data_IF_493161206240
#
_entry.id   IF_493161206240
#
_cell.length_a   1.000
_cell.length_b   1.000
_cell.length_c   1.000
_cell.angle_alpha   90.00
_cell.angle_beta   90.00
_cell.angle_gamma   90.00
#
_symmetry.space_group_name_H-M   'P 1'
#
loop_
_entity.id
_entity.type
_entity.pdbx_description
1 polymer ?
#
# COMPACT_ATOMS: atom_id res chain seq x y z
N UNK A 1 14.22 9.21 -5.82
CA UNK A 1 14.07 7.69 -5.49
C UNK A 1 13.51 6.32 -6.13
N UNK A 2 13.95 5.39 -5.67
CA UNK A 2 12.93 4.54 -6.43
C UNK A 2 12.30 3.72 -5.45
N UNK A 3 10.78 3.58 -6.20
CA UNK A 3 9.44 3.51 -5.44
C UNK A 3 9.21 1.75 -5.95
N UNK A 4 9.20 0.55 -5.44
CA UNK A 4 8.72 -0.81 -5.79
C UNK A 4 7.21 -1.22 -5.00
N UNK A 5 6.29 -1.06 -6.24
CA UNK A 5 4.60 -1.06 -5.75
C UNK A 5 4.28 -2.47 -5.96
N UNK A 6 3.57 -3.11 -5.07
CA UNK A 6 3.48 -4.28 -5.23
C UNK A 6 2.07 -4.56 -5.80
N UNK A 7 1.70 -5.16 -6.17
CA UNK A 7 0.71 -5.06 -7.39
C UNK A 7 -0.51 -6.64 -7.68
N UNK A 8 -1.72 -6.61 -7.23
CA UNK A 8 -2.59 -7.50 -8.18
C UNK A 8 -3.73 -7.28 -8.56
N UNK A 9 -3.99 -7.50 -9.50
CA UNK A 9 -5.34 -7.29 -9.92
C UNK A 9 -6.04 -5.97 -10.21
N UNK A 10 -5.50 -4.70 -9.16
CA UNK A 10 -5.85 -3.57 -8.85
C UNK A 10 -5.38 -2.63 -10.70
N UNK A 11 -5.98 -2.03 -11.15
CA UNK A 11 -5.26 -0.78 -12.24
C UNK A 11 -6.06 0.44 -11.63
N UNK A 12 -6.91 1.21 -11.38
CA UNK A 12 -7.57 2.16 -10.82
C UNK A 12 -6.74 2.92 -9.71
N UNK A 13 -6.68 2.30 -8.74
CA UNK A 13 -5.36 2.92 -7.75
C UNK A 13 -3.99 2.62 -7.80
N UNK A 14 -3.54 1.63 -8.47
CA UNK A 14 -2.05 1.37 -8.89
C UNK A 14 -1.94 2.88 -10.09
N UNK A 15 -2.81 3.19 -11.15
CA UNK A 15 -2.24 3.99 -12.15
C UNK A 15 -2.29 5.66 -11.44
N UNK A 16 -3.03 6.22 -10.12
CA UNK A 16 -3.18 6.76 -9.93
C UNK A 16 -1.43 7.26 -8.87
N UNK A 17 -1.65 6.01 -8.13
CA UNK A 17 -0.15 5.78 -7.15
C UNK A 17 1.08 6.18 -7.80
N UNK A 18 1.29 5.30 -9.35
CA UNK A 18 2.41 5.43 -10.27
C UNK A 18 2.51 6.99 -11.00
N UNK A 19 1.32 7.84 -10.99
CA UNK A 19 1.23 9.06 -11.88
C UNK A 19 2.04 9.81 -10.61
N UNK A 20 1.68 9.87 -9.41
CA UNK A 20 1.79 10.58 -8.37
C UNK A 20 3.13 10.52 -8.19
N UNK A 21 3.54 8.94 -7.87
CA UNK A 21 5.37 9.05 -7.95
C UNK A 21 5.93 9.59 -9.07
N UNK A 22 5.81 9.59 -10.24
CA UNK A 22 6.46 9.83 -11.43
C UNK A 22 6.21 11.74 -11.58
N UNK A 23 4.75 12.04 -11.02
CA UNK A 23 5.61 13.55 -10.85
C UNK A 23 6.06 14.10 -9.84
N UNK A 24 6.42 13.07 -8.69
CA UNK A 24 7.89 13.56 -8.06
C UNK A 24 8.70 13.16 -7.98
N UNK A 25 9.07 12.94 -9.31
CA UNK A 25 10.74 12.43 -9.97
C UNK A 25 11.22 11.29 -9.76
N UNK A 26 10.19 9.94 -9.21
CA UNK A 26 10.58 9.04 -8.34
C UNK A 26 10.43 7.74 -9.98
N UNK A 27 11.35 6.94 -9.63
CA UNK A 27 11.07 5.72 -10.64
C UNK A 27 10.75 4.61 -10.11
N UNK A 28 9.47 4.26 -10.66
CA UNK A 28 8.51 3.55 -10.39
C UNK A 28 9.06 2.03 -10.93
N UNK A 29 8.75 0.74 -10.36
CA UNK A 29 8.93 -0.60 -10.14
C UNK A 29 7.95 -1.18 -10.13
N UNK A 30 6.93 -1.99 -10.78
CA UNK A 30 6.11 -2.55 -10.18
C UNK A 30 6.30 -3.68 -9.91
N UNK A 31 6.01 -4.84 -8.68
CA UNK A 31 6.11 -6.14 -8.81
C UNK A 31 4.41 -6.79 -9.27
N UNK A 32 4.00 -7.43 -10.02
CA UNK A 32 2.77 -8.12 -10.18
C UNK A 32 2.65 -9.50 -9.90
N UNK A 33 1.71 -9.93 -9.21
CA UNK A 33 1.73 -11.29 -8.27
C UNK A 33 0.57 -11.68 -9.10
N UNK A 34 0.93 -11.99 -10.30
CA UNK A 34 0.29 -12.88 -11.04
C UNK A 34 -1.51 -12.87 -11.53
N UNK A 35 -1.38 -11.51 -11.87
CA UNK A 35 -2.29 -10.46 -12.51
C UNK A 35 -2.75 -11.04 -13.04
N UNK A 36 -3.92 -11.41 -13.57
CA UNK A 36 -5.31 -12.03 -14.65
C UNK A 36 -6.34 -11.21 -15.36
N UNK A 37 -6.64 -9.61 -14.57
CA UNK A 37 -7.35 -8.77 -15.36
C UNK A 37 -6.53 -7.70 -16.57
N UNK A 38 -7.55 -8.65 -17.34
CA UNK A 38 -6.99 -7.83 -19.22
C UNK A 38 -6.59 -6.47 -18.72
N UNK A 39 -7.49 -5.53 -18.86
CA UNK A 39 -7.17 -3.72 -18.64
C UNK A 39 -5.55 -3.89 -17.88
N UNK A 40 -5.51 -4.17 -16.94
CA UNK A 40 -4.30 -3.84 -16.30
C UNK A 40 -3.41 -4.56 -17.22
N UNK A 41 -3.11 -5.79 -17.52
CA UNK A 41 -1.83 -6.34 -18.81
C UNK A 41 -2.26 -5.60 -19.79
N UNK A 42 -3.03 -4.94 -20.16
CA UNK A 42 -2.80 -4.35 -21.37
C UNK A 42 -2.21 -2.99 -21.33
N UNK A 43 -2.93 -2.47 -19.81
CA UNK A 43 -1.63 -1.21 -19.63
C UNK A 43 -0.39 -1.34 -19.26
N UNK A 44 -0.15 -2.39 -18.83
CA UNK A 44 1.19 -2.87 -18.85
C UNK A 44 2.08 -2.58 -19.60
N UNK A 45 1.97 -3.44 -21.12
CA UNK A 45 1.87 -2.82 -22.41
C UNK A 45 2.47 -1.57 -23.09
N UNK A 46 1.61 -0.68 -22.29
CA UNK A 46 1.98 0.42 -22.87
C UNK A 46 2.47 1.43 -21.68
N UNK A 47 2.23 1.15 -20.73
CA UNK A 47 2.84 2.00 -19.45
C UNK A 47 4.14 2.86 -19.76
N UNK A 48 5.18 2.50 -20.36
CA UNK A 48 6.50 2.69 -20.42
C UNK A 48 7.24 2.19 -18.86
N UNK A 49 6.47 1.44 -17.85
CA UNK A 49 7.30 1.25 -16.62
C UNK A 49 7.77 -0.15 -16.11
N UNK A 50 8.54 -0.10 -15.80
CA UNK A 50 9.07 -1.32 -15.47
C UNK A 50 8.20 -2.70 -14.69
N UNK A 51 8.07 -3.86 -15.42
CA UNK A 51 7.16 -4.63 -14.59
C UNK A 51 8.01 -5.57 -14.48
N UNK A 52 8.14 -6.74 -13.05
CA UNK A 52 8.49 -7.49 -12.57
C UNK A 52 7.39 -8.20 -12.45
N UNK A 53 7.02 -9.47 -13.25
CA UNK A 53 5.94 -10.67 -13.22
C UNK A 53 6.17 -11.63 -12.37
N UNK A 54 5.95 -11.96 -10.83
CA UNK A 54 5.74 -12.89 -9.82
C UNK A 54 4.92 -13.73 -10.02
N UNK A 55 4.56 -15.07 -9.26
CA UNK A 55 3.60 -15.64 -8.36
C UNK A 55 2.85 -15.13 -7.31
N UNK A 56 1.98 -15.57 -7.73
CA UNK A 56 1.43 -14.57 -6.56
C UNK A 56 1.42 -15.72 -4.47
N UNK A 57 2.40 -14.87 -3.84
CA UNK A 57 3.05 -15.38 -2.74
C UNK A 57 2.46 -14.75 -1.51
N UNK A 58 1.77 -13.62 -1.88
CA UNK A 58 0.86 -13.20 -0.77
C UNK A 58 1.93 -11.35 -0.67
N UNK A 59 2.00 -10.81 0.70
CA UNK A 59 2.70 -9.64 1.05
C UNK A 59 4.47 -9.58 0.86
N UNK A 60 4.67 -9.30 0.31
CA UNK A 60 6.25 -9.01 0.48
C UNK A 60 6.72 -10.40 -0.32
N UNK A 61 6.50 -10.30 -2.23
CA UNK A 61 7.05 -11.07 -2.66
C UNK A 61 8.26 -11.22 -3.03
N UNK A 62 9.08 -10.44 -3.44
CA UNK A 62 10.00 -9.99 -3.66
C UNK A 62 11.01 -10.42 -2.54
N UNK A 63 10.84 -10.08 -1.26
CA UNK A 63 11.70 -10.58 -0.22
C UNK A 63 12.18 -11.92 -0.11
N UNK A 64 10.15 -12.96 -0.43
CA UNK A 64 10.60 -13.96 0.05
C UNK A 64 11.29 -14.59 -1.37
N UNK A 65 11.21 -14.57 -2.43
CA UNK A 65 11.53 -15.04 -3.72
C UNK A 65 13.45 -14.94 -3.63
N UNK A 66 13.60 -13.43 -3.60
CA UNK A 66 15.24 -13.36 -3.87
C UNK A 66 15.03 -12.46 -5.43
N UNK A 67 14.33 -12.29 -5.83
CA UNK A 67 13.70 -11.83 -7.24
C UNK A 67 14.25 -10.09 -7.48
N UNK A 68 14.02 -9.63 -6.18
CA UNK A 68 14.16 -8.07 -6.72
C UNK A 68 15.63 -7.53 -5.85
N UNK A 69 16.49 -6.78 -7.07
CA UNK A 69 17.65 -6.36 -6.21
C UNK A 69 17.25 -5.07 -5.72
N UNK A 70 17.10 -4.84 -4.15
CA UNK A 70 16.84 -3.58 -3.90
C UNK A 70 17.65 -2.73 -3.79
N UNK A 71 18.67 -2.49 -4.17
CA UNK A 71 20.21 -1.68 -4.07
C UNK A 71 21.20 -2.10 -3.16
N UNK A 72 22.28 -1.10 -3.14
CA UNK A 72 23.25 -1.36 -2.01
C UNK A 72 22.86 -1.32 -0.41
N UNK A 73 23.79 -2.27 0.13
CA UNK A 73 23.70 -1.77 1.63
C UNK A 73 23.62 -0.78 2.03
N UNK A 74 22.35 0.08 2.66
CA UNK A 74 22.64 1.56 3.24
C UNK A 74 21.69 2.38 2.38
N UNK A 75 21.48 1.81 1.22
CA UNK A 75 20.80 2.59 0.01
C UNK A 75 19.61 2.51 0.81
N UNK A 76 18.58 4.02 0.23
CA UNK A 76 17.18 3.68 0.61
C UNK A 76 16.03 3.46 -0.60
N UNK A 77 14.89 2.86 -0.21
CA UNK A 77 14.33 2.61 -1.18
C UNK A 77 12.58 2.91 -0.98
N UNK A 78 11.97 2.95 -1.42
CA UNK A 78 10.16 3.10 -1.25
C UNK A 78 9.41 1.79 -1.74
N UNK A 79 8.70 1.03 -0.49
CA UNK A 79 7.71 0.13 -0.93
C UNK A 79 6.79 0.20 -0.41
N UNK A 80 5.57 -0.49 -1.19
CA UNK A 80 4.19 -0.38 -1.04
C UNK A 80 3.63 -0.78 -1.60
N UNK A 81 2.20 -1.47 -1.26
CA UNK A 81 0.77 -2.02 -1.81
C UNK A 81 0.60 -1.41 -2.90
N UNK A 82 -0.49 -1.56 -3.51
CA UNK A 82 -1.11 -0.38 -4.69
C UNK A 82 -2.14 0.35 -4.46
N UNK A 83 -3.15 -0.18 -3.31
CA UNK A 83 -4.35 0.27 -2.34
C UNK A 83 -4.18 1.60 -1.95
N UNK A 84 -3.30 2.38 -2.03
CA UNK A 84 -3.30 3.84 -1.55
C UNK A 84 -3.53 4.49 -2.43
N UNK A 85 -4.31 6.37 -1.75
CA UNK A 85 -4.87 7.37 -2.14
C UNK A 85 -3.39 8.17 -1.64
N UNK A 86 -2.61 8.47 -2.65
CA UNK A 86 -1.41 9.64 -2.25
C UNK A 86 -1.93 11.12 -3.10
N UNK A 87 -3.32 11.04 -3.46
CA UNK A 87 -3.76 12.52 -3.96
C UNK A 87 -3.80 14.20 -3.31
N UNK A 88 -3.67 13.98 -1.97
CA UNK A 88 -3.46 15.00 -1.28
C UNK A 88 -2.26 15.21 -0.46
N UNK A 89 -1.22 14.24 -0.48
CA UNK A 89 0.03 13.67 -0.01
C UNK A 89 1.04 14.40 -1.15
N UNK A 90 2.29 15.29 -0.28
CA UNK A 90 2.82 16.03 -0.97
C UNK A 90 3.64 14.65 -1.99
N UNK A 91 4.34 15.73 -2.79
CA UNK A 91 5.34 14.92 -4.00
C UNK A 91 6.93 14.81 -3.40
N UNK A 92 6.94 15.51 -2.40
CA UNK A 92 8.07 15.32 -1.42
C UNK A 92 8.34 14.43 -0.56
N UNK A 93 7.25 13.35 -0.03
CA UNK A 93 7.32 12.88 0.43
C UNK A 93 7.86 12.06 1.26
N UNK A 94 7.99 11.26 0.42
CA UNK A 94 9.68 10.18 0.32
C UNK A 94 10.47 10.76 0.71
N UNK A 95 11.16 12.00 -0.27
CA UNK A 95 12.18 12.78 0.93
C UNK A 95 12.25 12.75 1.84
N UNK A 96 11.49 13.29 2.77
CA UNK A 96 11.16 13.50 4.09
C UNK A 96 11.07 12.35 5.05
N UNK A 97 10.64 11.34 4.16
CA UNK A 97 10.95 9.98 5.22
C UNK A 97 12.21 9.59 5.01
N UNK A 98 12.90 9.66 4.09
CA UNK A 98 14.59 9.65 3.99
C UNK A 98 15.14 10.44 4.68
N UNK A 99 15.06 11.48 5.22
CA UNK A 99 15.92 12.47 5.74
C UNK A 99 15.37 12.23 7.36
N UNK A 100 14.13 11.61 7.91
CA UNK A 100 13.93 11.42 9.02
C UNK A 100 14.88 10.30 9.37
N UNK A 101 14.78 8.99 8.13
CA UNK A 101 15.39 7.80 8.03
C UNK A 101 16.89 8.00 8.47
N UNK A 102 16.95 9.37 7.69
CA UNK A 102 18.78 9.49 7.92
C UNK A 102 19.03 10.13 8.93
N UNK A 103 18.31 10.56 9.91
CA UNK A 103 18.71 10.93 10.85
C UNK A 103 18.49 10.14 12.09
N UNK A 104 18.25 9.20 12.27
CA UNK A 104 18.03 8.07 12.85
C UNK A 104 18.51 6.74 12.64
N UNK A 105 19.62 6.32 12.94
CA UNK A 105 19.95 4.77 12.60
C UNK A 105 19.45 3.65 13.80
N UNK A 106 18.82 3.86 14.61
CA UNK A 106 18.20 3.21 15.29
C UNK A 106 16.92 2.34 14.48
N UNK A 107 15.96 3.56 13.09
CA UNK A 107 14.75 2.86 12.74
C UNK A 107 15.44 2.55 11.76
N UNK A 108 14.38 1.40 11.10
CA UNK A 108 14.17 0.54 10.10
C UNK A 108 13.21 0.79 9.05
N UNK A 109 12.60 2.07 9.29
CA UNK A 109 11.55 2.26 8.09
C UNK A 109 10.61 3.09 8.56
N UNK A 110 10.33 4.11 7.77
CA UNK A 110 9.94 5.72 8.00
C UNK A 110 8.44 5.73 7.17
N UNK A 111 7.07 5.85 6.95
CA UNK A 111 5.71 5.81 6.25
C UNK A 111 4.78 6.74 6.59
N UNK A 112 3.80 6.39 5.45
CA UNK A 112 2.99 7.02 5.94
C UNK A 112 2.17 6.60 6.90
N UNK A 113 0.71 7.67 7.86
CA UNK A 113 -0.13 7.37 8.41
C UNK A 113 -0.79 6.90 7.60
N UNK A 114 -1.96 6.34 8.37
CA UNK A 114 -3.50 5.77 7.42
C UNK A 114 -4.14 6.89 8.50
N UNK A 115 -5.21 7.30 7.16
CA UNK A 115 -6.45 8.21 7.50
C UNK A 115 -7.26 7.45 8.11
N UNK A 116 -8.06 7.57 8.82
CA UNK A 116 -9.41 7.06 9.53
C UNK A 116 -10.92 8.04 10.22
N UNK A 117 -10.15 9.53 10.20
CA UNK A 117 -11.17 10.37 10.86
C UNK A 117 -12.26 10.20 9.97
N UNK A 118 -12.15 10.44 8.51
CA UNK A 118 -13.30 10.42 7.59
C UNK A 118 -13.67 9.27 7.11
N UNK A 119 -13.69 8.11 7.96
CA UNK A 119 -14.30 6.89 7.60
C UNK A 119 -15.78 6.71 7.01
N UNK A 120 -16.03 6.39 6.08
CA UNK A 120 -17.77 5.94 5.56
C UNK A 120 -17.86 4.62 7.39
N UNK A 121 -19.47 4.97 7.21
CA UNK A 121 -19.75 4.19 8.37
C UNK A 121 -20.16 2.44 7.87
N UNK A 122 -19.23 1.73 7.42
CA UNK A 122 -19.70 0.16 6.99
C UNK A 122 -18.85 -0.31 7.68
N UNK A 123 -18.85 -1.71 7.87
CA UNK A 123 -18.54 -2.72 8.46
C UNK A 123 -16.96 -2.88 8.50
N UNK A 124 -16.28 -2.80 6.51
CA UNK A 124 -15.06 -2.31 6.16
C UNK A 124 -13.76 -1.49 7.14
N UNK A 125 -14.61 -0.14 7.04
CA UNK A 125 -14.38 0.55 7.44
C UNK A 125 -14.22 1.04 9.22
N UNK A 126 -15.06 0.46 9.85
CA UNK A 126 -15.21 0.24 11.21
C UNK A 126 -14.16 -0.62 11.72
N UNK A 127 -13.91 -2.00 11.06
CA UNK A 127 -12.82 -2.91 11.63
C UNK A 127 -11.38 -2.38 11.12
N UNK A 128 -11.97 -1.66 10.41
CA UNK A 128 -10.20 -0.61 10.27
C UNK A 128 -10.15 0.09 10.92
N UNK A 129 -11.21 0.92 11.39
CA UNK A 129 -10.80 2.24 12.30
C UNK A 129 -10.24 1.74 13.62
N UNK A 130 -11.00 0.53 13.95
CA UNK A 130 -10.91 -0.25 15.22
C UNK A 130 -9.26 -0.84 15.40
N UNK A 131 -8.59 -1.68 14.25
CA UNK A 131 -7.31 -1.80 13.85
C UNK A 131 -6.02 -1.03 14.18
N UNK A 132 -6.71 0.42 13.14
CA UNK A 132 -5.85 1.15 12.73
C UNK A 132 -5.49 2.75 14.29
N UNK A 133 -6.76 2.60 14.47
CA UNK A 133 -6.68 3.90 16.09
C UNK A 133 -5.43 2.94 17.01
N UNK A 134 -5.12 1.64 17.09
CA UNK A 134 -4.02 1.31 18.41
C UNK A 134 -2.57 2.57 17.88
N UNK A 135 -2.69 2.50 16.33
CA UNK A 135 -1.39 3.06 15.90
C UNK A 135 -1.34 4.69 15.66
N UNK A 136 -2.50 5.20 16.64
CA UNK A 136 -2.78 6.59 16.95
C UNK A 136 -2.48 6.88 18.38
N UNK A 137 -1.11 6.76 19.18
CA UNK A 137 -1.62 6.86 20.50
C UNK A 137 -1.20 8.23 21.08
N UNK A 138 -1.33 9.30 20.38
CA UNK A 138 -1.25 10.64 20.55
C UNK A 138 -2.42 11.27 20.18
N UNK A 139 -3.40 10.58 19.06
CA UNK A 139 -4.58 11.24 18.71
C UNK A 139 -4.03 11.98 16.66
N UNK A 140 -4.42 12.48 16.05
CA UNK A 140 -4.57 12.32 15.19
C UNK A 140 -3.62 14.17 14.74
N UNK A 141 -3.11 14.88 16.03
CA UNK A 141 -2.33 15.91 15.98
C UNK A 141 -1.41 15.75 16.08
N UNK A 142 -0.47 14.29 16.23
CA UNK A 142 0.96 14.44 16.29
C UNK A 142 1.57 14.06 15.10
N UNK A 143 2.64 15.27 14.59
CA UNK A 143 3.26 15.13 13.36
C UNK A 143 4.08 13.24 13.11
N UNK A 144 4.86 13.23 13.76
CA UNK A 144 5.51 12.39 14.19
C UNK A 144 5.32 11.06 14.99
N UNK A 145 5.14 9.62 14.82
CA UNK A 145 5.07 8.96 16.00
C UNK A 145 5.71 7.50 15.62
N UNK A 146 6.45 7.11 16.59
CA UNK A 146 5.99 5.35 16.54
C UNK A 146 5.68 4.26 16.47
N UNK A 147 5.29 3.77 15.72
CA UNK A 147 4.03 2.72 15.59
C UNK A 147 4.60 1.70 13.85
N UNK A 148 3.92 0.72 14.35
CA UNK A 148 4.08 -0.48 13.09
C UNK A 148 3.29 -0.04 12.09
N UNK A 149 4.32 -0.67 10.77
CA UNK A 149 3.88 0.09 9.24
C UNK A 149 3.62 -1.82 8.82
N UNK A 150 2.97 -1.68 8.03
CA UNK A 150 2.71 -3.26 7.26
C UNK A 150 2.84 -2.79 6.06
N UNK A 151 2.59 -3.40 4.76
CA UNK A 151 3.11 -3.02 3.59
C UNK A 151 2.98 -2.02 3.09
N UNK A 152 2.49 -1.04 3.45
CA UNK A 152 1.80 0.89 3.16
C UNK A 152 2.88 1.47 3.10
N UNK A 153 2.93 2.83 2.37
CA UNK A 153 4.07 3.12 1.65
C UNK A 153 4.78 3.45 2.97
N UNK A 154 6.03 3.20 2.50
CA UNK A 154 7.27 3.07 3.54
C UNK A 154 8.49 3.73 3.00
N UNK A 155 9.35 4.20 3.06
CA UNK A 155 10.92 4.06 3.00
C UNK A 155 11.90 3.60 3.54
N UNK A 156 12.56 2.53 3.66
CA UNK A 156 13.21 1.29 3.89
C UNK A 156 15.33 1.68 3.36
N UNK A 157 15.31 1.59 4.78
CA UNK A 157 17.54 1.25 4.38
C UNK A 157 17.59 -0.36 3.68
N UNK A 158 18.01 -0.37 3.21
CA UNK A 158 18.38 -1.82 2.50
C UNK A 158 19.37 -2.11 3.77
N UNK A 159 19.34 -3.34 3.98
CA UNK A 159 19.84 -4.07 5.03
C UNK A 159 21.34 -4.95 4.34
N UNK A 160 21.39 -6.07 5.37
CA UNK A 160 22.91 -6.47 4.76
C UNK A 160 22.14 -7.76 3.85
N UNK A 161 22.72 -8.33 3.35
CA UNK A 161 22.26 -9.35 1.53
C UNK A 161 21.03 -8.24 0.93
N UNK A 162 21.41 -7.01 0.60
CA UNK A 162 20.47 -6.40 -0.36
C UNK A 162 19.18 -6.43 0.17
N UNK A 163 18.59 -6.50 1.16
CA UNK A 163 17.00 -6.68 1.88
C UNK A 163 16.62 -5.62 2.43
N UNK A 164 15.24 -5.33 2.59
CA UNK A 164 14.66 -4.40 3.45
C UNK A 164 13.94 -5.38 4.42
N UNK A 165 13.79 -4.83 5.27
CA UNK A 165 13.22 -5.61 6.75
C UNK A 165 11.63 -5.78 6.02
N UNK A 166 11.21 -7.23 6.55
CA UNK A 166 9.68 -6.90 6.44
C UNK A 166 8.81 -7.27 8.07
N UNK A 167 10.07 -6.66 9.18
CA UNK A 167 9.44 -7.16 10.48
C UNK A 167 8.47 -5.55 10.44
N UNK A 168 7.28 -6.15 10.97
CA UNK A 168 5.95 -5.47 11.21
C UNK A 168 6.13 -5.18 12.81
N UNK A 169 7.14 -5.40 13.35
CA UNK A 169 7.08 -4.58 14.85
C UNK A 169 8.86 -4.16 14.66
N UNK A 170 9.44 -4.17 13.71
CA UNK A 170 10.63 -3.29 14.07
C UNK A 170 10.72 -2.17 14.20
N UNK A 171 11.40 -0.83 14.99
CA UNK A 171 11.49 0.57 14.71
C UNK A 171 11.17 0.81 13.73
N UNK A 172 9.64 1.86 13.34
CA UNK A 172 9.09 1.93 12.65
C UNK A 172 8.88 3.90 13.12
N UNK A 173 8.59 4.81 12.02
CA UNK A 173 8.32 5.81 12.43
C UNK A 173 6.62 6.26 11.09
N UNK A 174 6.10 6.34 11.82
CA UNK A 174 4.55 7.44 11.18
C UNK A 174 4.48 9.15 10.97
N UNK A 175 4.94 8.91 10.24
CA UNK A 175 4.59 10.34 9.71
C UNK A 175 2.94 10.93 9.15
N UNK A 176 2.17 11.82 9.73
CA UNK A 176 1.20 12.62 9.79
C UNK A 176 1.24 13.69 9.15
N UNK A 177 -0.06 14.46 9.53
CA UNK A 177 -0.54 15.66 8.65
C UNK A 177 -0.73 15.33 6.92
N UNK A 178 -0.13 16.32 6.66
CA UNK A 178 0.02 16.24 4.99
C UNK A 178 0.59 14.63 4.61
N UNK A 179 1.25 13.93 4.93
CA UNK A 179 1.89 12.85 4.33
C UNK A 179 0.83 11.66 5.35
N UNK A 180 -0.68 11.71 5.38
CA UNK A 180 -1.47 10.97 5.82
C UNK A 180 -2.11 10.47 4.67
N UNK A 181 -2.08 9.20 4.29
CA UNK A 181 -2.84 8.58 3.17
C UNK A 181 -3.77 7.87 3.18
N UNK A 182 -4.94 7.38 2.73
CA UNK A 182 -6.30 7.13 2.62
C UNK A 182 -5.69 5.17 1.65
N UNK A 183 -6.10 4.83 2.63
CA UNK A 183 -6.18 2.57 2.02
C UNK A 183 -7.28 2.52 1.69
N UNK A 184 -7.79 2.76 -0.11
CA UNK A 184 -8.36 2.78 -0.59
C UNK A 184 -9.39 1.54 -0.15
N UNK A 185 -9.37 0.42 -0.14
CA UNK A 185 -10.26 -0.69 -0.08
C UNK A 185 -11.43 -0.13 1.76
N UNK A 186 -10.97 0.09 2.32
CA UNK A 186 -11.63 1.05 3.36
C UNK A 186 -12.42 1.87 3.39
N UNK A 187 -12.43 2.57 2.48
CA UNK A 187 -13.36 3.54 1.44
C UNK A 187 -14.30 2.99 0.45
N UNK A 188 -14.31 1.94 -0.04
CA UNK A 188 -15.15 1.10 -0.54
C UNK A 188 -16.83 0.88 -0.57
N UNK A 189 -17.33 0.61 -1.33
CA UNK A 189 -19.36 0.14 -0.85
C UNK A 189 -19.66 -0.52 -2.34
N UNK A 190 -20.59 -0.57 -2.27
CA UNK A 190 -21.23 -1.46 -3.45
C UNK A 190 -21.43 -0.33 -4.04
N UNK A 191 -21.66 1.01 -4.32
CA UNK A 191 -22.07 2.19 -5.34
C UNK A 191 -21.11 2.81 -5.75
N UNK A 192 -19.56 2.72 -5.34
CA UNK A 192 -18.47 3.33 -5.51
C UNK A 192 -17.05 2.49 -5.66
N UNK A 193 -17.53 1.21 -5.89
CA UNK A 193 -16.57 0.03 -6.14
C UNK A 193 -15.68 -0.24 -7.58
N UNK A 194 -14.65 0.23 -7.79
CA UNK A 194 -14.07 0.16 -8.95
C UNK A 194 -14.47 -1.16 -9.79
N UNK A 195 -14.14 -1.47 -11.11
CA UNK A 195 -14.57 -2.74 -11.87
C UNK A 195 -13.16 -3.88 -11.81
N UNK A 196 -11.54 -3.07 -11.70
CA UNK A 196 -10.47 -3.80 -10.86
C UNK A 196 -10.59 -4.44 -9.69
N UNK A 197 -11.12 -3.35 -8.72
CA UNK A 197 -11.42 -3.92 -7.28
C UNK A 197 -12.18 -5.08 -6.93
N UNK A 198 -13.28 -4.95 -7.92
CA UNK A 198 -14.42 -6.23 -7.84
C UNK A 198 -13.93 -7.28 -8.75
N UNK A 199 -12.75 -7.25 -9.41
CA UNK A 199 -12.71 -8.40 -10.17
C UNK A 199 -11.55 -8.99 -9.45
N UNK A 200 -10.66 -8.14 -8.58
CA UNK A 200 -10.14 -8.87 -7.64
C UNK A 200 -10.72 -9.36 -6.31
N UNK A 201 -11.30 -8.95 -5.65
CA UNK A 201 -12.32 -9.92 -5.22
C UNK A 201 -13.18 -10.90 -5.29
N UNK A 202 -13.67 -11.07 -6.53
CA UNK A 202 -14.08 -12.32 -7.19
C UNK A 202 -13.00 -13.59 -7.61
N UNK A 203 -11.81 -13.09 -7.61
CA UNK A 203 -10.89 -13.81 -7.92
C UNK A 203 -9.70 -14.14 -6.49
N UNK A 204 -10.20 -13.65 -5.15
CA UNK A 204 -9.12 -13.83 -4.34
C UNK A 204 -9.69 -15.13 -3.86
N UNK A 205 -8.59 -15.99 -3.59
CA UNK A 205 -8.42 -17.40 -2.67
C UNK A 205 -9.02 -17.16 -1.50
N UNK A 206 -9.60 -18.29 -0.70
CA UNK A 206 -10.31 -18.62 0.08
C UNK A 206 -9.50 -17.86 1.76
N UNK A 207 -8.13 -17.92 1.81
CA UNK A 207 -7.20 -16.98 2.57
C UNK A 207 -7.17 -15.84 2.57
N UNK A 208 -7.77 -14.59 1.39
CA UNK A 208 -7.47 -13.45 1.18
C UNK A 208 -7.58 -12.52 2.45
N UNK A 209 -6.94 -11.40 2.27
CA UNK A 209 -6.57 -10.46 3.46
C UNK A 209 -7.96 -10.07 4.07
N UNK A 210 -7.74 -9.82 5.12
CA UNK A 210 -8.97 -9.49 6.14
C UNK A 210 -10.05 -8.65 5.95
N UNK A 211 -9.99 -7.41 5.62
CA UNK A 211 -10.56 -6.53 5.18
C UNK A 211 -11.16 -6.75 3.51
N UNK A 212 -10.32 -7.59 2.63
CA UNK A 212 -10.79 -7.78 1.69
C UNK A 212 -12.17 -9.00 1.51
N UNK A 213 -11.83 -9.82 2.85
CA UNK A 213 -12.74 -10.57 3.40
C UNK A 213 -14.45 -10.08 3.47
N UNK A 214 -14.05 -9.08 4.40
CA UNK A 214 -15.01 -8.38 5.30
C UNK A 214 -15.88 -7.35 3.70
N UNK A 215 -15.29 -6.80 3.20
CA UNK A 215 -15.79 -6.11 1.82
C UNK A 215 -17.11 -6.77 0.89
N UNK A 216 -16.04 -8.35 0.54
CA UNK A 216 -16.61 -8.79 -0.31
C UNK A 216 -17.96 -9.70 0.14
N UNK A 217 -18.17 -9.99 1.72
CA UNK A 217 -19.19 -10.27 2.47
C UNK A 217 -19.93 -9.01 2.75
N UNK A 218 -19.97 -7.85 2.72
CA UNK A 218 -20.70 -6.95 2.18
C UNK A 218 -21.70 -6.83 1.24
N UNK A 219 -20.69 -7.18 0.38
CA UNK A 219 -21.25 -6.89 -1.24
C UNK A 219 -22.60 -7.93 -1.29
N UNK A 220 -22.34 -9.55 -1.18
CA UNK A 220 -22.55 -10.42 -1.55
C UNK A 220 -24.32 -10.12 -0.58
N UNK A 221 -24.28 -9.75 0.32
CA UNK A 221 -25.46 -9.50 1.51
C UNK A 221 -26.31 -8.27 0.68
N UNK A 222 -25.88 -7.17 0.21
CA UNK A 222 -26.36 -6.04 -0.41
C UNK A 222 -27.02 -6.55 -1.84
N UNK A 223 -26.10 -7.11 -2.74
CA UNK A 223 -26.69 -7.81 -3.79
C UNK A 223 -28.08 -9.13 -3.64
N UNK A 224 -28.14 -9.89 -2.53
CA UNK A 224 -29.09 -10.70 -1.72
C UNK A 224 -30.45 -9.26 -1.46
N UNK A 225 -30.33 -8.79 -1.09
CA UNK A 225 -31.42 -7.48 -0.44
C UNK A 225 -31.92 -6.56 -1.98
N UNK A 226 -31.25 -6.29 -2.85
CA UNK A 226 -31.78 -5.87 -4.16
C UNK A 226 -32.60 -6.76 -5.08
N UNK A 227 -32.18 -8.10 -4.82
CA UNK A 227 -32.90 -9.56 -5.51
C UNK A 227 -34.20 -10.06 -5.20
N UNK A 228 -34.82 -10.08 -3.46
CA UNK A 228 -36.05 -10.14 -2.79
C UNK A 228 -36.46 -8.80 -2.87
#
# INVERSE_FOLDING_TARGET
MKLIINNRDRLHTLQEMVAWAIAGGHQVVIVDQASTYQPLLDWYGNAGISVIHSRNVGPWPDIRSGMLDFGRTGQLIAYSDSDLDLSECPRDMLERFAEILGSNSSIRKVGCALRIDDLPNTPVANHAWKRELEFWPGGFAQPNYPAKIASTLAVYRVGQNCRITTDLYGPAIRVAGDCTARHRPWYYTADNLPDDERYYLDHLERKGPVFSGILRKELSTTRERVVA
#
